data_IF_839629773511
#
_entry.id   IF_839629773511
#
_cell.length_a   1.000
_cell.length_b   1.000
_cell.length_c   1.000
_cell.angle_alpha   90.00
_cell.angle_beta   90.00
_cell.angle_gamma   90.00
#
_symmetry.space_group_name_H-M   'P 1'
#
loop_
_entity.id
_entity.type
_entity.pdbx_description
1 polymer ?
#
# COMPACT_ATOMS: atom_id res chain seq x y z
N UNK A 1 -8.58 4.56 -1.15
CA UNK A 1 -7.65 4.95 -1.01
C UNK A 1 -6.55 4.26 0.02
N UNK A 2 -5.08 3.92 0.29
CA UNK A 2 -4.41 3.45 1.28
C UNK A 2 -2.99 4.49 1.55
N UNK A 3 -2.81 4.28 2.67
CA UNK A 3 -1.14 5.15 3.30
C UNK A 3 -0.55 3.67 4.09
N UNK A 4 0.39 3.69 3.16
CA UNK A 4 1.46 3.00 3.99
C UNK A 4 2.07 3.88 4.41
N UNK A 5 3.02 3.21 5.42
CA UNK A 5 3.84 3.71 6.39
C UNK A 5 5.20 2.86 6.55
N UNK A 6 6.43 3.54 6.93
CA UNK A 6 7.38 3.08 7.38
C UNK A 6 7.77 4.04 8.51
N UNK A 7 8.11 3.28 9.91
CA UNK A 7 8.54 3.52 11.21
C UNK A 7 9.81 4.31 11.00
N UNK A 8 10.37 5.12 11.95
CA UNK A 8 11.91 5.62 12.00
C UNK A 8 12.65 4.58 12.19
N UNK A 9 12.86 3.45 12.89
CA UNK A 9 13.43 2.18 13.33
C UNK A 9 14.08 1.90 11.29
N UNK A 10 12.81 1.43 10.92
CA UNK A 10 12.76 1.34 9.62
C UNK A 10 13.49 2.08 8.56
N UNK A 11 13.51 3.51 8.64
CA UNK A 11 13.95 4.93 7.96
C UNK A 11 16.02 4.29 8.55
N UNK A 12 15.67 4.04 9.73
CA UNK A 12 17.36 4.16 10.20
C UNK A 12 18.17 3.17 9.54
N UNK A 13 17.71 2.22 9.69
CA UNK A 13 18.10 0.30 9.31
C UNK A 13 18.24 0.52 7.61
N UNK A 14 16.91 1.04 6.86
CA UNK A 14 16.95 0.83 5.50
C UNK A 14 17.90 1.99 4.80
N UNK A 15 17.52 3.16 5.31
CA UNK A 15 17.67 4.32 4.59
C UNK A 15 16.26 4.71 3.97
N UNK A 16 16.23 5.94 3.70
CA UNK A 16 15.16 6.29 3.28
C UNK A 16 14.31 6.33 1.98
N UNK A 17 14.98 6.10 1.05
CA UNK A 17 14.69 6.00 -0.20
C UNK A 17 14.19 4.49 -0.25
N UNK A 18 14.65 3.65 0.58
CA UNK A 18 14.30 2.19 0.53
C UNK A 18 13.14 1.96 1.27
N UNK A 19 12.94 2.81 2.42
CA UNK A 19 11.89 2.91 3.30
C UNK A 19 10.14 3.28 2.96
N UNK A 20 10.51 4.49 2.08
CA UNK A 20 9.79 5.46 1.11
C UNK A 20 9.35 4.26 -0.33
N UNK A 21 10.09 3.24 -1.08
CA UNK A 21 9.35 2.13 -1.53
C UNK A 21 8.58 1.17 -0.85
N UNK A 22 9.18 0.57 0.25
CA UNK A 22 8.18 -0.53 0.79
C UNK A 22 7.06 0.22 1.52
N UNK A 23 6.60 1.74 2.14
CA UNK A 23 5.97 2.21 2.50
C UNK A 23 4.84 2.50 0.98
N UNK A 24 5.37 2.38 0.01
CA UNK A 24 4.71 3.09 -1.29
C UNK A 24 4.18 1.47 -1.55
N UNK A 25 4.78 0.61 -1.38
CA UNK A 25 4.45 -0.64 -1.69
C UNK A 25 3.04 -1.16 -0.93
N UNK A 26 3.59 -0.69 0.26
CA UNK A 26 2.03 -1.13 1.97
C UNK A 26 1.06 -0.70 1.21
N UNK A 27 0.64 0.82 0.83
CA UNK A 27 -0.51 1.52 0.09
C UNK A 27 -0.68 0.61 -1.16
N UNK A 28 -0.15 0.47 -2.07
CA UNK A 28 -0.34 -0.52 -2.93
C UNK A 28 -1.14 -1.51 -2.83
N UNK A 29 -0.40 -2.79 -2.11
CA UNK A 29 -0.58 -4.10 -1.48
C UNK A 29 -2.35 -3.84 -1.00
N UNK A 30 -2.72 -2.90 -0.01
CA UNK A 30 -3.63 -2.97 0.66
C UNK A 30 -4.73 -2.32 -0.18
N UNK A 31 -4.49 -1.53 -1.48
CA UNK A 31 -5.24 -0.88 -2.44
C UNK A 31 -6.01 -2.19 -3.09
N UNK A 32 -5.04 -2.66 -3.33
CA UNK A 32 -5.31 -3.72 -4.84
C UNK A 32 -6.24 -5.05 -4.11
N UNK A 33 -6.05 -5.15 -2.77
CA UNK A 33 -6.56 -6.23 -1.90
C UNK A 33 -8.09 -5.80 -1.84
N UNK A 34 -8.45 -4.55 -1.48
CA UNK A 34 -9.63 -3.75 -0.94
C UNK A 34 -10.56 -3.60 -2.11
N UNK A 35 -9.94 -3.87 -3.67
CA UNK A 35 -10.28 -3.94 -4.92
C UNK A 35 -10.54 -5.12 -5.10
N UNK A 36 -10.28 -6.34 -4.12
CA UNK A 36 -10.10 -7.94 -5.09
C UNK A 36 -9.04 -8.22 -6.28
N UNK A 37 -7.93 -7.48 -6.31
CA UNK A 37 -7.20 -7.66 -7.66
C UNK A 37 -6.38 -8.64 -7.06
N UNK A 38 -5.91 -9.71 -7.69
CA UNK A 38 -5.32 -10.77 -7.93
C UNK A 38 -5.00 -11.56 -9.20
N UNK A 39 -3.34 -11.58 -8.89
CA UNK A 39 -2.94 -12.54 -10.24
C UNK A 39 -3.38 -13.75 -10.22
N UNK A 40 -4.73 -14.08 -11.42
CA UNK A 40 -5.53 -14.97 -11.71
C UNK A 40 -4.56 -16.47 -11.37
N UNK A 41 -5.57 -17.50 -10.30
CA UNK A 41 -5.46 -18.39 -9.87
C UNK A 41 -6.06 -18.75 -8.59
N UNK A 42 -7.14 -18.47 -8.52
CA UNK A 42 -8.36 -19.22 -7.67
C UNK A 42 -9.51 -18.24 -7.62
N UNK A 43 -10.18 -18.99 -8.65
CA UNK A 43 -11.82 -18.51 -8.30
C UNK A 43 -12.67 -19.34 -7.23
N UNK A 44 -12.52 -18.57 -5.91
CA UNK A 44 -13.32 -19.37 -4.85
C UNK A 44 -14.73 -19.17 -5.16
N UNK A 45 -15.43 -19.64 -5.91
CA UNK A 45 -16.75 -20.34 -6.24
C UNK A 45 -17.14 -20.40 -4.50
N UNK A 46 -17.78 -19.49 -4.17
CA UNK A 46 -18.85 -19.53 -2.98
C UNK A 46 -19.64 -20.03 -3.20
N UNK A 47 -19.65 -21.29 -2.86
CA UNK A 47 -20.98 -22.96 -3.02
C UNK A 47 -21.73 -22.17 -1.87
N UNK A 48 -23.06 -21.64 -2.31
CA UNK A 48 -24.23 -21.41 -2.24
C UNK A 48 -24.35 -22.90 -1.27
N UNK A 49 -24.80 -23.28 -0.26
CA UNK A 49 -25.65 -24.28 0.20
C UNK A 49 -26.59 -24.16 0.34
N UNK A 50 -27.46 -24.48 -0.87
CA UNK A 50 -28.99 -24.28 -0.45
C UNK A 50 -29.87 -26.06 -0.78
N UNK A 51 -29.66 -26.67 0.12
CA UNK A 51 -30.63 -27.83 0.23
C UNK A 51 -31.85 -27.69 -0.58
N UNK A 52 -31.74 -28.64 -1.17
CA UNK A 52 -33.46 -29.13 -1.84
C UNK A 52 -33.60 -30.23 -2.76
N UNK A 53 -34.00 -31.40 -1.84
CA UNK A 53 -34.04 -32.73 -2.06
C UNK A 53 -35.16 -32.42 -3.25
N UNK A 54 -34.92 -33.34 -4.15
CA UNK A 54 -36.65 -33.80 -4.86
C UNK A 54 -35.95 -34.92 -6.32
N UNK A 55 -35.97 -35.98 -6.25
CA UNK A 55 -36.86 -37.58 -6.94
C UNK A 55 -36.15 -37.09 -8.19
N UNK A 56 -35.58 -38.77 -8.32
CA UNK A 56 -35.76 -39.30 -9.45
C UNK A 56 -36.76 -39.54 -9.96
N UNK A 57 -36.26 -39.97 -11.65
CA UNK A 57 -37.60 -40.38 -12.10
C UNK A 57 -36.25 -41.40 -13.42
N UNK A 58 -36.69 -42.39 -13.17
CA UNK A 58 -35.83 -43.10 -14.23
C UNK A 58 -37.05 -43.75 -15.34
N UNK A 59 -35.98 -43.27 -16.46
CA UNK A 59 -36.72 -43.51 -18.21
C UNK A 59 -35.77 -43.79 -18.94
N UNK A 60 -35.09 -45.16 -19.77
CA UNK A 60 -34.27 -45.46 -20.70
C UNK A 60 -35.16 -45.28 -22.15
N UNK A 61 -34.94 -45.56 -23.36
CA UNK A 61 -33.19 -44.94 -23.99
C UNK A 61 -33.72 -45.00 -25.30
N UNK A 62 -32.83 -43.90 -26.29
CA UNK A 62 -32.10 -44.33 -27.49
C UNK A 62 -32.10 -43.10 -28.15
N UNK A 63 -31.17 -43.20 -28.98
CA UNK A 63 -30.92 -41.57 -29.75
C UNK A 63 -29.34 -41.21 -30.14
N UNK A 64 -28.78 -41.98 -31.04
CA UNK A 64 -27.45 -41.28 -31.26
C UNK A 64 -28.04 -40.20 -31.88
N UNK A 65 -26.86 -38.96 -31.63
CA UNK A 65 -26.83 -38.05 -33.06
C UNK A 65 -25.45 -37.16 -32.18
N UNK A 66 -24.24 -37.35 -32.95
CA UNK A 66 -23.72 -35.93 -33.29
C UNK A 66 -22.53 -35.44 -32.63
N UNK A 67 -21.27 -35.69 -32.06
CA UNK A 67 -20.25 -35.18 -31.44
C UNK A 67 -20.05 -33.27 -32.11
N UNK A 68 -20.71 -32.35 -31.92
CA UNK A 68 -20.04 -31.52 -31.54
C UNK A 68 -19.41 -30.86 -30.71
N UNK A 69 -18.17 -31.36 -30.63
CA UNK A 69 -17.04 -30.59 -29.95
C UNK A 69 -17.34 -29.23 -29.93
N UNK A 70 -18.03 -27.96 -28.74
CA UNK A 70 -17.97 -26.98 -28.89
C UNK A 70 -16.40 -26.44 -28.61
N UNK A 71 -15.89 -25.90 -29.49
CA UNK A 71 -14.55 -25.07 -28.95
C UNK A 71 -15.28 -24.23 -28.00
N UNK A 72 -14.91 -24.37 -26.34
CA UNK A 72 -14.60 -23.45 -25.35
C UNK A 72 -13.64 -22.57 -25.92
N UNK A 73 -13.75 -21.60 -26.66
CA UNK A 73 -12.75 -20.49 -26.70
C UNK A 73 -12.83 -19.97 -24.82
N UNK A 74 -11.63 -20.37 -24.48
CA UNK A 74 -11.82 -19.88 -22.67
C UNK A 74 -11.36 -19.01 -23.16
N UNK A 75 -12.18 -17.67 -22.93
CA UNK A 75 -11.55 -15.81 -22.91
C UNK A 75 -10.80 -15.94 -22.12
N UNK A 76 -9.60 -16.09 -22.44
CA UNK A 76 -8.26 -15.39 -21.63
C UNK A 76 -8.56 -14.19 -21.39
N UNK A 77 -8.90 -13.56 -19.94
CA UNK A 77 -9.37 -12.80 -19.20
C UNK A 77 -7.70 -11.94 -18.89
N UNK A 78 -7.20 -10.70 -20.18
CA UNK A 78 -6.28 -9.97 -19.82
C UNK A 78 -6.20 -9.75 -18.37
N UNK A 79 -4.83 -10.38 -17.72
CA UNK A 79 -4.96 -9.70 -16.22
C UNK A 79 -4.91 -8.26 -16.25
N UNK A 80 -5.58 -7.66 -15.46
CA UNK A 80 -5.59 -6.07 -14.84
C UNK A 80 -3.86 -5.71 -14.74
N UNK A 81 -3.73 -4.57 -15.62
CA UNK A 81 -2.90 -3.58 -15.42
C UNK A 81 -2.87 -2.99 -14.56
N UNK A 82 -1.67 -2.78 -13.56
CA UNK A 82 -1.93 -1.38 -12.64
C UNK A 82 -0.57 -0.70 -13.20
N UNK A 83 -0.93 0.98 -12.80
CA UNK A 83 -0.18 1.84 -13.09
C UNK A 83 -0.19 2.78 -11.65
N UNK A 84 0.90 3.53 -11.64
CA UNK A 84 1.39 4.61 -10.89
C UNK A 84 2.00 5.66 -11.04
N UNK A 85 1.69 6.93 -10.68
CA UNK A 85 2.31 7.76 -11.28
C UNK A 85 3.28 8.26 -9.64
N UNK A 86 4.68 8.21 -9.98
CA UNK A 86 5.38 9.00 -8.56
C UNK A 86 5.60 10.20 -8.89
N UNK A 87 5.50 11.04 -7.58
CA UNK A 87 6.03 12.68 -7.63
C UNK A 87 7.84 12.28 -8.02
N UNK A 88 8.59 12.71 -8.45
CA UNK A 88 9.72 13.01 -8.51
C UNK A 88 10.70 12.67 -9.44
N UNK A 89 11.97 12.18 -9.42
CA UNK A 89 12.74 12.01 -10.56
C UNK A 89 13.15 10.18 -10.49
N UNK A 90 13.15 9.73 -9.53
CA UNK A 90 12.93 8.20 -8.92
C UNK A 90 12.42 7.72 -8.63
N UNK A 91 12.50 6.37 -9.33
CA UNK A 91 11.63 5.23 -9.32
C UNK A 91 12.13 4.25 -7.86
N UNK A 92 11.69 4.73 -6.64
CA UNK A 92 12.04 3.92 -5.62
C UNK A 92 10.83 2.62 -5.32
N UNK A 93 10.01 2.89 -5.92
CA UNK A 93 9.22 1.89 -6.03
C UNK A 93 9.24 0.34 -6.28
N UNK A 94 9.69 0.66 -7.82
CA UNK A 94 9.89 -0.65 -8.15
C UNK A 94 11.38 -1.25 -7.67
N UNK A 95 12.37 -0.50 -7.54
CA UNK A 95 13.37 -0.88 -6.82
C UNK A 95 13.29 -1.59 -5.57
N UNK A 96 12.24 -1.11 -4.96
CA UNK A 96 11.70 -2.09 -3.55
C UNK A 96 11.08 -2.96 -3.39
N UNK A 97 10.26 -3.73 -4.89
CA UNK A 97 9.85 -4.44 -5.49
C UNK A 97 10.79 -6.24 -5.35
N UNK A 98 9.82 -7.01 -5.12
CA UNK A 98 10.88 -8.36 -4.85
C UNK A 98 11.86 -8.25 -3.90
N UNK A 99 12.06 -7.87 -2.97
CA UNK A 99 12.92 -7.03 -2.09
C UNK A 99 12.88 -7.96 -0.42
N UNK A 100 13.34 -8.33 0.38
CA UNK A 100 13.16 -9.01 1.53
C UNK A 100 11.88 -8.84 2.38
N UNK A 101 12.02 -7.52 2.32
CA UNK A 101 11.08 -6.92 3.13
C UNK A 101 9.92 -6.16 2.36
N UNK A 102 9.54 -6.57 1.36
CA UNK A 102 8.85 -6.00 0.36
C UNK A 102 7.21 -6.81 0.49
N UNK A 103 6.53 -6.03 1.13
CA UNK A 103 5.08 -6.54 1.23
C UNK A 103 4.46 -7.48 -0.60
N UNK A 104 3.87 -8.75 -0.20
CA UNK A 104 3.83 -9.24 -1.09
C UNK A 104 2.29 -8.56 -2.02
N UNK A 105 2.30 -7.94 -3.22
CA UNK A 105 1.85 -7.08 -4.03
C UNK A 105 0.82 -7.95 -5.13
N UNK A 106 -0.29 -7.97 -5.19
CA UNK A 106 -1.17 -8.70 -5.84
C UNK A 106 -0.07 -8.46 -7.50
N UNK A 107 -0.62 -7.51 -8.20
CA UNK A 107 -0.54 -7.02 -9.10
C UNK A 107 0.84 -5.53 -9.35
N UNK A 108 2.03 -6.24 -9.44
CA UNK A 108 2.43 -4.91 -9.52
C UNK A 108 2.55 -4.40 -10.53
N UNK A 109 2.59 -2.58 -10.26
CA UNK A 109 2.17 -1.97 -10.73
C UNK A 109 3.42 -1.15 -11.87
N UNK A 110 3.64 -0.83 -13.35
CA UNK A 110 4.01 0.16 -13.99
C UNK A 110 4.28 1.35 -13.47
N UNK A 111 5.15 1.82 -13.11
CA UNK A 111 5.61 3.21 -12.46
C UNK A 111 6.24 4.06 -13.77
N UNK A 112 5.58 5.29 -13.58
CA UNK A 112 5.98 6.38 -14.38
C UNK A 112 6.54 7.81 -13.69
N UNK A 113 7.45 8.15 -13.51
CA UNK A 113 7.85 9.09 -12.26
C UNK A 113 8.11 10.45 -13.38
N UNK A 114 7.37 11.78 -12.66
CA UNK A 114 7.36 12.96 -12.97
C UNK A 114 7.25 14.22 -11.67
N UNK A 115 8.64 14.57 -11.94
CA UNK A 115 8.94 15.74 -11.85
C UNK A 115 7.83 16.47 -11.18
N UNK A 116 8.00 17.34 -9.94
CA UNK A 116 6.42 18.29 -9.60
C UNK A 116 5.07 17.52 -10.02
N UNK A 117 4.96 16.35 -10.09
CA UNK A 117 3.61 15.51 -10.44
C UNK A 117 2.77 16.24 -9.48
N UNK A 118 2.75 16.71 -8.35
CA UNK A 118 1.67 17.35 -7.32
C UNK A 118 1.13 18.67 -8.27
N UNK A 119 2.05 19.20 -8.99
CA UNK A 119 1.55 20.61 -9.71
C UNK A 119 0.91 19.74 -11.08
N UNK A 120 1.18 18.89 -11.77
CA UNK A 120 0.22 18.81 -13.11
C UNK A 120 -0.28 17.49 -13.05
N UNK A 121 -0.79 17.00 -12.13
CA UNK A 121 -1.53 15.35 -11.85
C UNK A 121 -2.43 15.60 -10.24
N UNK A 122 -3.29 16.08 -10.47
CA UNK A 122 -4.23 16.19 -9.41
C UNK A 122 -4.83 14.73 -8.34
N UNK A 123 -4.10 13.83 -9.03
CA UNK A 123 -4.31 12.76 -8.54
C UNK A 123 -2.87 12.26 -7.43
N UNK A 124 -2.13 12.83 -8.28
CA UNK A 124 -0.87 13.08 -6.90
C UNK A 124 -0.73 13.83 -6.31
N UNK A 125 -1.18 15.17 -6.98
CA UNK A 125 -1.54 16.18 -5.51
C UNK A 125 -2.93 15.38 -4.45
N UNK A 126 -3.56 15.15 -4.75
CA UNK A 126 -4.45 14.56 -3.97
C UNK A 126 -3.93 13.48 -3.03
N UNK A 127 -3.06 12.49 -3.53
CA UNK A 127 -2.28 11.20 -2.35
C UNK A 127 -0.92 11.82 -1.65
N UNK A 128 -0.57 13.10 -2.14
CA UNK A 128 0.33 13.93 -1.40
C UNK A 128 -0.44 14.91 0.28
N UNK A 129 -1.33 15.33 -0.28
CA UNK A 129 -2.39 16.28 0.69
C UNK A 129 -3.02 14.66 1.71
N UNK A 130 -3.46 13.81 0.96
CA UNK A 130 -4.03 12.90 1.89
C UNK A 130 -2.66 12.06 3.26
N UNK A 131 -1.60 11.61 2.26
CA UNK A 131 -0.40 11.04 3.46
C UNK A 131 -0.20 12.25 3.96
N UNK A 132 0.15 13.89 4.08
CA UNK A 132 0.65 14.75 4.64
C UNK A 132 -0.78 14.94 6.19
N UNK A 133 -1.92 14.99 5.54
CA UNK A 133 -2.82 14.64 6.68
C UNK A 133 -2.62 13.76 7.77
N UNK A 134 -2.48 12.63 6.93
CA UNK A 134 -2.30 11.42 8.27
C UNK A 134 -0.84 11.08 8.86
N UNK A 135 -0.09 11.58 8.16
CA UNK A 135 1.12 12.33 8.88
C UNK A 135 0.90 12.53 10.14
N UNK A 136 0.73 13.97 9.94
CA UNK A 136 0.18 15.27 10.96
C UNK A 136 -0.48 14.44 11.80
N UNK A 137 -2.09 14.21 11.52
CA UNK A 137 -2.65 13.26 12.85
C UNK A 137 -2.19 12.53 13.48
N UNK A 138 -1.22 11.93 13.11
CA UNK A 138 -0.15 11.26 13.73
C UNK A 138 0.80 11.34 14.80
N UNK A 139 1.46 12.38 14.24
CA UNK A 139 2.30 13.39 14.99
C UNK A 139 1.78 13.62 16.57
N UNK A 140 0.23 14.54 15.77
CA UNK A 140 -0.57 14.89 16.99
C UNK A 140 -1.05 14.15 17.82
N UNK A 141 -1.05 12.95 17.59
CA UNK A 141 -1.32 12.04 18.77
C UNK A 141 -0.89 10.96 19.06
N UNK A 142 0.99 11.41 18.70
CA UNK A 142 1.94 10.52 19.33
C UNK A 142 2.27 11.80 20.47
N UNK A 143 2.56 13.50 19.98
CA UNK A 143 2.75 14.27 21.01
C UNK A 143 1.49 14.54 22.29
N UNK A 144 0.68 13.50 22.25
CA UNK A 144 -0.37 13.78 23.44
C UNK A 144 -0.81 12.14 23.78
N UNK A 145 0.18 11.25 23.28
CA UNK A 145 -0.13 10.01 23.64
C UNK A 145 1.10 9.49 25.28
N UNK A 146 1.94 10.38 25.41
CA UNK A 146 2.55 10.36 26.62
C UNK A 146 3.33 12.18 26.74
N UNK A 147 2.94 12.35 28.55
CA UNK A 147 3.60 13.85 28.21
C UNK A 147 4.88 13.82 28.32
N UNK A 148 6.04 12.82 28.32
CA UNK A 148 7.47 13.04 28.01
C UNK A 148 7.74 13.93 26.53
N UNK A 149 6.21 14.09 25.89
CA UNK A 149 6.57 14.13 24.17
C UNK A 149 6.50 15.87 24.28
N UNK A 150 5.31 16.35 25.22
CA UNK A 150 5.12 17.45 25.45
C UNK A 150 6.24 18.67 25.06
N UNK A 151 7.47 18.41 25.50
CA UNK A 151 8.82 19.20 25.28
C UNK A 151 9.28 19.25 23.75
N UNK A 152 8.63 18.14 22.66
CA UNK A 152 9.40 18.45 21.32
C UNK A 152 8.14 19.15 20.43
N UNK A 153 7.04 19.58 21.02
CA UNK A 153 6.10 20.29 20.33
C UNK A 153 5.97 19.67 19.07
N UNK A 154 5.94 18.55 19.04
CA UNK A 154 5.24 17.76 17.73
C UNK A 154 4.13 18.08 17.55
N UNK A 155 2.96 18.05 18.66
CA UNK A 155 1.61 18.78 18.01
C UNK A 155 1.60 20.07 17.00
N UNK A 156 2.91 20.85 17.27
CA UNK A 156 2.92 21.74 16.21
C UNK A 156 3.68 21.89 15.20
N UNK A 157 5.23 20.98 15.38
CA UNK A 157 6.04 21.17 14.28
C UNK A 157 5.90 20.01 13.39
N UNK A 158 5.00 18.95 14.23
CA UNK A 158 4.85 17.45 13.31
C UNK A 158 6.28 16.81 13.25
N UNK A 159 6.98 17.08 14.08
CA UNK A 159 8.80 16.76 14.34
C UNK A 159 9.50 17.11 12.84
N UNK A 160 8.82 17.89 12.63
CA UNK A 160 10.47 18.62 11.30
C UNK A 160 11.30 19.49 12.30
N UNK A 161 12.43 20.01 11.79
CA UNK A 161 13.57 20.19 12.51
C UNK A 161 13.27 21.70 13.10
N UNK A 162 12.57 22.06 13.86
CA UNK A 162 11.94 23.85 14.08
C UNK A 162 13.36 23.95 14.79
N UNK A 163 13.18 25.12 15.28
CA UNK A 163 14.41 25.53 16.61
C UNK A 163 14.10 25.05 18.02
N UNK A 164 12.71 24.70 17.63
CA UNK A 164 12.65 24.83 19.41
C UNK A 164 12.81 22.90 19.43
N UNK A 165 12.18 22.66 18.66
CA UNK A 165 12.54 20.70 18.50
C UNK A 165 13.89 20.15 18.51
N UNK A 166 14.99 20.96 18.01
CA UNK A 166 16.06 20.86 18.05
C UNK A 166 16.32 21.26 19.36
N UNK A 167 16.14 22.24 19.64
CA UNK A 167 16.61 22.42 21.25
C UNK A 167 16.16 21.85 22.55
N UNK A 168 14.84 21.18 22.03
CA UNK A 168 14.49 20.11 22.82
C UNK A 168 15.14 18.75 22.90
N UNK A 169 15.47 18.28 21.71
CA UNK A 169 16.18 16.87 21.28
C UNK A 169 18.15 17.72 22.46
N UNK A 170 18.19 18.61 22.28
CA UNK A 170 19.56 19.44 22.95
C UNK A 170 19.78 19.09 24.19
N UNK A 171 18.25 19.48 24.96
CA UNK A 171 17.57 19.55 26.06
C UNK A 171 17.19 18.25 26.88
N UNK A 172 16.91 17.35 25.94
CA UNK A 172 16.30 16.49 26.49
C UNK A 172 16.72 14.42 25.99
N UNK A 173 17.10 14.82 25.22
CA UNK A 173 18.02 13.77 24.09
C UNK A 173 16.93 13.32 23.50
N UNK A 174 17.39 12.19 22.35
CA UNK A 174 16.56 11.84 21.18
C UNK A 174 15.54 10.71 22.33
N UNK A 175 13.89 11.03 21.46
CA UNK A 175 13.01 10.25 21.76
C UNK A 175 13.18 8.35 21.14
N UNK A 176 12.67 7.27 21.58
CA UNK A 176 12.48 6.11 20.24
C UNK A 176 12.17 6.35 19.69
N UNK A 177 11.07 7.21 19.24
CA UNK A 177 10.24 7.98 17.97
C UNK A 177 11.09 8.43 17.08
N UNK A 178 12.35 8.87 17.51
CA UNK A 178 13.66 10.30 16.43
C UNK A 178 13.84 9.20 15.70
N UNK A 179 14.23 9.37 14.37
CA UNK A 179 15.44 9.10 13.23
C UNK A 179 17.08 9.04 13.76
N UNK A 180 17.57 7.89 14.26
CA UNK A 180 18.91 8.21 15.36
C UNK A 180 20.34 8.43 14.02
N UNK A 181 19.91 7.74 12.80
CA UNK A 181 20.59 7.57 11.78
C UNK A 181 21.38 9.48 11.24
N UNK A 182 20.37 10.30 11.57
CA UNK A 182 19.94 11.37 11.08
C UNK A 182 21.28 12.32 12.36
N UNK A 183 21.89 13.58 11.69
CA UNK A 183 22.23 14.76 12.90
C UNK A 183 21.15 15.27 13.19
N UNK A 184 20.31 15.18 14.45
CA UNK A 184 19.63 15.81 14.91
C UNK A 184 19.78 17.35 15.72
N UNK A 185 20.59 17.65 15.87
CA UNK A 185 21.36 18.52 16.57
C UNK A 185 22.32 19.33 16.00
#
# INVERSE_FOLDING_TARGET
YAVGQASNTEIDEWGITYALGVAALRALSQVERELGLRLGGESTIKKASGESAGKIVEGRPGGSVGESIGNCEGSVRALPKVAGILDGPSDYITKALNTFDAPDVPIPADITTKVKGDQHCATVATAAVIAKVTRDRLMVDLAQSNPRYAAYEWAHNKGYGSAAHRTAIAEHGPTPLHRVSWHLT
#
